data_IF_611539801676
#
_entry.id   IF_611539801676
#
_cell.length_a   1.000
_cell.length_b   1.000
_cell.length_c   1.000
_cell.angle_alpha   90.00
_cell.angle_beta   90.00
_cell.angle_gamma   90.00
#
_symmetry.space_group_name_H-M   'P 1'
#
loop_
_entity.id
_entity.type
_entity.pdbx_description
1 polymer ?
#
# COMPACT_ATOMS: atom_id res chain seq x y z
N UNK A 1 -1.29 1.00 22.97
CA UNK A 1 -2.32 1.97 21.92
C UNK A 1 -2.68 1.00 20.87
N UNK A 2 -3.63 1.01 20.63
CA UNK A 2 -4.73 0.18 19.40
C UNK A 2 -4.73 1.27 18.62
N UNK A 3 -4.28 1.86 17.57
CA UNK A 3 -4.69 2.42 16.29
C UNK A 3 -5.69 1.46 15.25
N UNK A 4 -6.81 1.34 15.42
CA UNK A 4 -7.33 0.89 14.43
C UNK A 4 -8.00 1.78 13.28
N UNK A 5 -6.75 1.43 12.26
CA UNK A 5 -7.57 2.00 11.40
C UNK A 5 -9.08 2.02 10.90
N UNK A 6 -9.68 3.18 11.10
CA UNK A 6 -10.77 3.42 10.53
C UNK A 6 -11.20 4.02 8.94
N UNK A 7 -11.35 2.85 8.28
CA UNK A 7 -11.85 3.12 6.92
C UNK A 7 -12.31 1.58 6.33
N UNK A 8 -13.42 0.94 7.35
CA UNK A 8 -13.93 -0.33 6.76
C UNK A 8 -14.89 0.23 5.81
N UNK A 9 -14.78 1.09 4.14
CA UNK A 9 -14.83 1.07 3.13
C UNK A 9 -14.62 -0.25 2.70
N UNK A 10 -15.45 -1.31 2.22
CA UNK A 10 -15.69 -2.20 1.25
C UNK A 10 -14.48 -2.27 0.52
N UNK A 11 -13.02 -2.29 -0.23
CA UNK A 11 -12.30 -2.84 -1.07
C UNK A 11 -12.69 -4.56 -0.99
N UNK A 12 -13.80 -4.37 -1.11
CA UNK A 12 -14.09 -6.35 -1.53
C UNK A 12 -13.91 -5.98 -3.05
N UNK A 13 -12.46 -6.45 -3.42
CA UNK A 13 -12.27 -6.71 -4.70
C UNK A 13 -11.16 -6.42 -5.54
N UNK A 14 -10.31 -5.73 -4.56
CA UNK A 14 -9.02 -4.92 -5.56
C UNK A 14 -7.63 -6.23 -4.72
N UNK A 15 -6.95 -6.81 -5.82
CA UNK A 15 -5.94 -7.74 -5.53
C UNK A 15 -4.79 -6.65 -4.87
N UNK A 16 -4.97 -5.59 -4.74
CA UNK A 16 -3.49 -4.27 -4.31
C UNK A 16 -4.85 -3.64 -3.26
N UNK A 17 -3.91 -3.50 -2.23
CA UNK A 17 -3.87 -2.73 -0.86
C UNK A 17 -2.93 -1.80 -1.00
N UNK A 18 -2.82 -0.34 -0.57
CA UNK A 18 -1.93 0.79 -0.36
C UNK A 18 -1.74 0.49 1.29
N UNK A 19 -0.72 0.94 1.75
CA UNK A 19 -0.17 0.90 2.92
C UNK A 19 0.63 1.78 3.38
N UNK A 20 0.65 2.59 4.69
CA UNK A 20 1.68 3.46 5.16
C UNK A 20 1.93 2.86 6.74
N UNK A 21 2.84 3.14 6.81
CA UNK A 21 3.92 2.14 7.88
C UNK A 21 4.43 3.93 8.79
N UNK A 22 4.65 3.87 10.08
CA UNK A 22 5.68 4.87 10.59
C UNK A 22 6.77 4.25 10.48
N UNK A 23 7.94 4.57 10.38
CA UNK A 23 9.03 3.74 10.70
C UNK A 23 9.85 4.46 11.52
N UNK A 24 9.78 5.93 11.68
CA UNK A 24 10.52 6.99 13.09
C UNK A 24 10.08 7.92 13.23
N UNK A 25 10.11 8.87 13.93
CA UNK A 25 9.34 9.78 14.41
C UNK A 25 9.30 10.77 13.21
N UNK A 26 9.86 10.66 12.09
CA UNK A 26 9.89 11.76 11.16
C UNK A 26 9.87 10.52 9.70
N UNK A 27 9.86 9.68 9.09
CA UNK A 27 9.96 8.25 8.44
C UNK A 27 8.46 7.63 8.22
N UNK A 28 7.91 7.83 7.42
CA UNK A 28 7.02 6.65 6.55
C UNK A 28 7.08 5.93 5.58
N UNK A 29 6.91 4.74 5.60
CA UNK A 29 6.68 3.99 4.37
C UNK A 29 5.91 3.88 3.37
N UNK A 30 5.86 3.85 2.58
CA UNK A 30 4.67 4.02 1.60
C UNK A 30 4.84 2.45 0.99
N UNK A 31 4.11 1.84 0.66
CA UNK A 31 3.89 0.38 -0.06
C UNK A 31 2.56 -0.06 -0.23
N UNK A 32 2.57 -1.06 -1.06
CA UNK A 32 0.85 -1.77 -1.87
C UNK A 32 1.45 -3.17 -1.25
N UNK A 33 -0.16 -3.64 -0.52
CA UNK A 33 0.06 -5.54 0.02
C UNK A 33 -0.64 -6.10 -1.43
N UNK A 34 -0.77 -6.85 -1.59
CA UNK A 34 -1.11 -7.84 -2.62
C UNK A 34 -1.72 -9.30 -2.12
N UNK A 35 -2.93 -9.25 -2.46
CA UNK A 35 -3.95 -10.19 -2.16
C UNK A 35 -3.22 -11.76 -3.17
N UNK A 36 -2.62 -12.84 -2.30
CA UNK A 36 -2.65 -13.90 -3.18
C UNK A 36 -3.16 -14.88 -2.56
N UNK A 37 -4.29 -15.81 -2.81
CA UNK A 37 -5.15 -16.39 -2.61
C UNK A 37 -6.42 -15.55 -1.33
N UNK A 38 -5.97 -16.13 -0.10
CA UNK A 38 -6.44 -15.84 1.23
C UNK A 38 -5.54 -14.99 1.99
N UNK A 39 -4.48 -14.44 1.33
CA UNK A 39 -2.92 -13.93 2.38
C UNK A 39 -2.67 -12.68 1.63
N UNK A 40 -2.37 -11.65 2.40
CA UNK A 40 -1.70 -10.43 2.23
C UNK A 40 -0.33 -10.95 2.18
N UNK A 41 0.05 -10.62 0.90
CA UNK A 41 1.86 -10.75 0.81
C UNK A 41 1.89 -9.37 0.94
N UNK A 42 3.43 -9.24 2.06
CA UNK A 42 3.59 -7.50 2.09
C UNK A 42 5.09 -7.44 1.52
N UNK A 43 5.52 -8.93 0.85
CA UNK A 43 6.98 -8.88 0.02
C UNK A 43 6.37 -8.95 -1.82
N UNK A 44 6.01 -7.90 -2.05
CA UNK A 44 6.05 -8.39 -3.59
C UNK A 44 7.44 -7.97 -3.60
N UNK A 45 8.21 -9.46 -4.29
CA UNK A 45 9.29 -9.03 -5.57
C UNK A 45 9.03 -8.44 -6.48
N UNK A 46 9.27 -6.88 -6.07
CA UNK A 46 9.37 -5.95 -7.66
C UNK A 46 8.17 -4.71 -7.23
N UNK A 47 7.90 -4.38 -6.20
CA UNK A 47 6.97 -3.35 -6.04
C UNK A 47 7.61 -2.40 -4.75
N UNK A 48 7.64 -0.92 -5.40
CA UNK A 48 8.57 -0.31 -5.26
C UNK A 48 8.21 0.37 -3.28
N UNK A 49 8.68 0.51 -2.47
CA UNK A 49 8.60 1.09 -1.53
C UNK A 49 9.32 2.43 -1.52
N UNK A 50 8.21 3.38 -0.69
CA UNK A 50 8.45 5.05 -0.94
C UNK A 50 8.94 5.51 0.44
N UNK A 51 10.29 5.77 0.79
CA UNK A 51 10.37 6.44 2.05
C UNK A 51 10.08 7.77 2.22
N UNK A 52 9.11 8.23 2.91
CA UNK A 52 8.65 9.86 2.96
C UNK A 52 8.55 10.18 4.37
N UNK A 53 9.21 11.60 5.03
CA UNK A 53 9.48 12.44 6.04
C UNK A 53 7.99 12.77 6.52
N UNK A 54 6.72 13.31 5.74
CA UNK A 54 5.65 13.47 6.07
C UNK A 54 4.42 12.39 6.04
N UNK A 55 3.36 12.20 6.50
CA UNK A 55 2.53 11.16 6.67
C UNK A 55 1.81 11.53 5.10
N UNK A 56 1.34 12.25 5.03
CA UNK A 56 -0.01 12.65 4.03
C UNK A 56 0.74 12.50 2.86
N UNK A 57 2.44 12.81 2.92
CA UNK A 57 2.83 12.52 1.63
C UNK A 57 3.33 11.04 1.01
N UNK A 58 3.27 9.96 2.04
CA UNK A 58 3.40 8.33 2.51
C UNK A 58 1.87 8.01 1.74
N UNK A 59 0.80 8.62 2.25
CA UNK A 59 -0.23 8.21 1.66
C UNK A 59 -0.74 8.40 0.24
N UNK A 60 -0.57 9.84 -0.11
CA UNK A 60 -0.23 9.94 -1.63
C UNK A 60 1.09 9.16 -2.39
N UNK A 61 1.24 8.72 -2.05
CA UNK A 61 2.79 7.60 -2.84
C UNK A 61 1.94 6.48 -2.54
N UNK A 62 1.36 6.01 -1.90
CA UNK A 62 0.76 4.47 -1.34
C UNK A 62 -0.01 4.74 -2.20
N UNK A 63 -1.01 5.37 -2.39
CA UNK A 63 -2.12 5.79 -3.54
C UNK A 63 -1.58 5.72 -5.39
N UNK A 64 -0.38 6.30 -5.30
CA UNK A 64 0.54 6.45 -6.34
C UNK A 64 0.62 5.20 -7.23
N UNK A 65 1.61 4.66 -5.75
CA UNK A 65 1.94 2.75 -5.94
C UNK A 65 1.02 1.96 -6.34
N UNK A 66 -0.81 2.13 -5.90
CA UNK A 66 -1.48 1.39 -6.17
C UNK A 66 -2.01 1.41 -7.84
N UNK A 67 -2.43 2.64 -8.12
CA UNK A 67 -2.37 2.64 -9.39
C UNK A 67 -1.51 2.28 -10.59
N UNK A 68 0.41 2.15 -10.25
CA UNK A 68 1.08 1.87 -10.61
C UNK A 68 0.86 0.43 -10.77
N UNK A 69 0.53 -0.22 -9.67
CA UNK A 69 0.58 -1.62 -9.63
C UNK A 69 -0.98 -2.16 -10.19
N UNK A 70 -2.00 -1.76 -10.23
CA UNK A 70 -2.91 -2.21 -11.12
C UNK A 70 -2.91 -1.91 -12.42
N UNK A 71 -2.10 -0.97 -12.71
CA UNK A 71 -1.82 -0.44 -14.58
C UNK A 71 -1.04 -2.07 -15.06
N UNK A 72 0.36 -2.28 -14.13
CA UNK A 72 1.13 -3.05 -14.61
C UNK A 72 0.41 -4.74 -14.00
N UNK A 73 -1.23 -4.71 -13.56
CA UNK A 73 -1.56 -5.90 -13.95
C UNK A 73 -2.51 -6.34 -14.77
N UNK A 74 -3.50 -5.21 -15.06
CA UNK A 74 -4.01 -4.79 -16.09
C UNK A 74 -3.54 -4.46 -17.47
N UNK A 75 -2.10 -4.76 -17.58
CA UNK A 75 -1.44 -4.55 -19.09
C UNK A 75 -0.69 -6.11 -19.20
N UNK A 76 -0.66 -6.65 -18.00
CA UNK A 76 -0.28 -7.96 -18.81
C UNK A 76 -1.31 -9.00 -19.39
N UNK A 77 -2.26 -8.67 -20.38
CA UNK A 77 -3.31 -9.50 -20.56
C UNK A 77 -2.99 -9.29 -22.56
#
# INVERSE_FOLDING_TARGET
MKHSLKSGEKLHGGKFMPRVAKLDKNKYAAYVDTQVNHLWDMALQGQAVRICKKRKRAEKAALALLAEAMRQDGGAH
#
